data_IF_633624301552
#
_entry.id   IF_633624301552
#
_cell.length_a   1.000
_cell.length_b   1.000
_cell.length_c   1.000
_cell.angle_alpha   90.00
_cell.angle_beta   90.00
_cell.angle_gamma   90.00
#
_symmetry.space_group_name_H-M   'P 1'
#
loop_
_entity.id
_entity.type
_entity.pdbx_description
1 polymer ?
#
# COMPACT_ATOMS: atom_id res chain seq x y z
N UNK A 1 -26.43 -18.17 -9.63
CA UNK A 1 -25.51 -18.01 -8.67
C UNK A 1 -24.14 -18.08 -8.53
N UNK A 2 -23.26 -18.64 -9.89
CA UNK A 2 -22.03 -18.90 -9.65
C UNK A 2 -20.89 -17.69 -9.77
N UNK A 3 -21.09 -16.85 -10.28
CA UNK A 3 -20.63 -15.54 -10.36
C UNK A 3 -20.24 -14.13 -9.17
N UNK A 4 -21.64 -14.42 -8.11
CA UNK A 4 -20.82 -13.94 -6.74
C UNK A 4 -19.70 -14.85 -6.25
N UNK A 5 -19.62 -15.60 -6.07
CA UNK A 5 -18.74 -16.31 -5.34
C UNK A 5 -17.20 -16.10 -5.82
N UNK A 6 -17.31 -16.35 -6.94
CA UNK A 6 -16.06 -15.88 -7.55
C UNK A 6 -15.16 -15.05 -7.41
N UNK A 7 -16.44 -13.41 -7.24
CA UNK A 7 -15.48 -12.49 -6.62
C UNK A 7 -15.07 -12.17 -5.62
N UNK A 8 -15.94 -12.80 -4.52
CA UNK A 8 -15.17 -12.77 -3.07
C UNK A 8 -14.07 -13.54 -2.72
N UNK A 9 -13.79 -14.82 -3.48
CA UNK A 9 -12.14 -15.41 -3.67
C UNK A 9 -10.92 -14.50 -3.91
N UNK A 10 -11.55 -13.75 -5.08
CA UNK A 10 -10.87 -12.94 -5.75
C UNK A 10 -10.44 -12.08 -5.14
N UNK A 11 -10.98 -11.40 -4.10
CA UNK A 11 -11.16 -10.02 -3.23
C UNK A 11 -10.21 -10.68 -2.27
N UNK A 12 -10.63 -11.49 -1.72
CA UNK A 12 -9.76 -12.22 -0.31
C UNK A 12 -8.39 -12.24 -0.39
N UNK A 13 -7.95 -13.41 -2.11
CA UNK A 13 -6.43 -13.47 -2.15
C UNK A 13 -6.03 -11.56 -2.72
N UNK A 14 -6.50 -11.07 -3.26
CA UNK A 14 -6.17 -9.65 -3.66
C UNK A 14 -5.77 -8.54 -2.31
N UNK A 15 -6.75 -8.64 -1.23
CA UNK A 15 -6.76 -8.42 0.14
C UNK A 15 -5.24 -8.79 0.52
N UNK A 16 -5.16 -10.44 0.49
CA UNK A 16 -4.01 -10.97 1.63
C UNK A 16 -2.43 -11.16 0.57
N UNK A 17 -2.66 -10.73 -0.56
CA UNK A 17 -1.42 -10.01 -1.56
C UNK A 17 -0.84 -8.32 -0.72
N UNK A 18 -2.00 -7.65 -0.74
CA UNK A 18 -1.53 -6.37 -0.11
C UNK A 18 -1.21 -6.45 1.32
N UNK A 19 -2.27 -6.94 1.79
CA UNK A 19 -1.38 -6.73 3.45
C UNK A 19 -0.24 -7.43 3.61
N UNK A 20 0.32 -8.52 2.66
CA UNK A 20 1.73 -9.22 2.25
C UNK A 20 2.87 -7.98 2.01
N UNK A 21 2.77 -7.16 1.53
CA UNK A 21 3.19 -6.21 0.81
C UNK A 21 3.44 -4.87 1.95
N UNK A 22 2.36 -5.32 2.54
CA UNK A 22 2.23 -4.11 4.07
C UNK A 22 3.25 -4.34 4.97
N UNK A 23 3.04 -5.58 5.50
CA UNK A 23 3.67 -6.45 6.23
C UNK A 23 5.29 -5.91 5.95
N UNK A 24 5.69 -6.42 4.39
CA UNK A 24 7.11 -6.66 4.20
C UNK A 24 7.77 -4.79 4.20
N UNK A 25 7.11 -3.96 4.05
CA UNK A 25 6.90 -2.62 4.55
C UNK A 25 7.14 -2.09 6.21
N UNK A 26 6.43 -2.77 6.94
CA UNK A 26 6.54 -2.55 7.69
C UNK A 26 7.89 -2.90 8.59
N UNK A 27 7.97 -4.72 8.50
CA UNK A 27 9.57 -5.15 9.24
C UNK A 27 10.44 -4.52 8.30
N UNK A 28 10.41 -4.07 6.95
CA UNK A 28 11.80 -3.11 6.18
C UNK A 28 12.30 -1.71 7.28
N UNK A 29 10.96 -0.96 7.65
CA UNK A 29 10.92 0.08 8.31
C UNK A 29 11.26 -0.28 10.13
N UNK A 30 10.55 -1.33 10.01
CA UNK A 30 11.24 -1.23 12.21
C UNK A 30 12.88 -1.84 11.81
N UNK A 31 13.47 -2.67 10.88
CA UNK A 31 14.67 -2.39 10.97
C UNK A 31 15.21 -1.57 10.63
N UNK A 32 14.97 -0.91 9.68
CA UNK A 32 15.93 0.57 9.59
C UNK A 32 15.86 1.46 10.41
N UNK A 33 15.02 1.74 11.38
CA UNK A 33 14.42 2.63 12.74
C UNK A 33 15.52 1.76 13.46
N UNK A 34 15.07 1.02 13.68
CA UNK A 34 16.16 0.12 14.91
C UNK A 34 17.30 -0.20 14.49
N UNK A 35 18.35 0.00 13.51
CA UNK A 35 19.39 0.60 12.87
C UNK A 35 19.72 2.14 13.14
N UNK A 36 18.74 2.81 13.21
CA UNK A 36 18.58 4.26 12.89
C UNK A 36 18.76 4.70 14.56
N UNK A 37 17.66 4.46 15.18
CA UNK A 37 17.53 4.92 17.07
C UNK A 37 18.07 3.72 17.89
N UNK A 38 18.21 2.67 17.49
CA UNK A 38 18.86 1.73 18.57
C UNK A 38 17.64 0.85 19.09
N UNK A 39 17.69 0.14 20.36
CA UNK A 39 16.51 -0.13 20.88
C UNK A 39 15.22 0.14 21.51
N UNK A 40 14.60 1.34 20.98
CA UNK A 40 13.57 2.30 21.10
C UNK A 40 12.24 1.88 20.26
N UNK A 41 11.81 0.91 21.86
CA UNK A 41 10.40 0.50 20.68
C UNK A 41 9.04 1.22 20.54
N UNK A 42 9.31 2.08 20.99
CA UNK A 42 8.47 3.64 20.87
C UNK A 42 8.67 4.21 19.70
N UNK A 43 10.04 4.41 19.14
CA UNK A 43 10.51 5.21 18.09
C UNK A 43 10.15 3.94 17.07
N UNK A 44 10.58 2.64 17.32
CA UNK A 44 10.63 1.62 15.86
C UNK A 44 8.82 1.51 15.94
N UNK A 45 8.04 1.42 16.91
CA UNK A 45 6.45 0.98 16.49
C UNK A 45 6.03 2.00 15.67
N UNK A 46 6.19 3.22 16.10
CA UNK A 46 5.39 4.88 15.58
C UNK A 46 5.98 4.94 14.21
N UNK A 47 7.46 4.31 13.61
CA UNK A 47 7.88 4.63 12.35
C UNK A 47 7.33 3.45 11.52
N UNK A 48 7.14 2.20 11.78
CA UNK A 48 6.80 1.27 10.74
C UNK A 48 5.26 1.31 11.05
N UNK A 49 4.37 2.11 11.81
CA UNK A 49 2.84 2.24 11.46
C UNK A 49 2.48 3.32 10.43
N UNK A 50 3.56 4.69 10.78
CA UNK A 50 3.56 5.96 9.91
C UNK A 50 4.07 4.98 8.42
N UNK A 51 4.79 4.60 8.10
CA UNK A 51 5.30 3.49 6.88
C UNK A 51 3.56 3.35 6.08
N UNK A 52 2.92 2.59 7.34
CA UNK A 52 1.95 1.72 6.38
C UNK A 52 0.45 2.50 6.50
N UNK A 53 0.42 3.10 7.31
CA UNK A 53 -0.64 4.30 7.01
C UNK A 53 -1.13 4.86 6.06
N UNK A 54 -0.22 5.10 5.41
CA UNK A 54 -1.01 6.26 3.89
C UNK A 54 -1.48 4.73 2.67
N UNK A 55 -0.36 3.54 3.04
CA UNK A 55 -0.83 2.04 1.78
C UNK A 55 -2.77 1.46 2.37
N UNK A 56 -2.66 1.51 3.94
CA UNK A 56 -3.77 1.41 4.30
C UNK A 56 -5.41 2.84 4.41
N UNK A 57 -4.76 3.99 4.30
CA UNK A 57 -5.68 4.81 3.85
C UNK A 57 -5.92 5.03 2.61
N UNK A 58 -4.83 4.74 1.76
CA UNK A 58 -5.21 4.70 0.30
C UNK A 58 -6.09 3.22 -0.02
N UNK A 59 -6.25 2.43 0.48
CA UNK A 59 -7.07 1.58 0.26
C UNK A 59 -8.31 1.33 1.03
N UNK A 60 -8.57 2.26 2.24
CA UNK A 60 -10.41 2.53 2.46
C UNK A 60 -10.74 3.39 1.95
N UNK A 61 -10.00 4.14 1.71
CA UNK A 61 -11.06 5.39 0.92
C UNK A 61 -10.28 5.81 -0.41
N UNK A 62 -10.23 4.69 -1.50
CA UNK A 62 -10.05 4.69 -3.09
C UNK A 62 -10.36 5.90 -3.82
N UNK A 63 -11.14 6.83 -3.17
CA UNK A 63 -11.73 8.06 -3.85
C UNK A 63 -11.25 9.14 -4.03
N UNK A 64 -9.44 9.33 -3.54
CA UNK A 64 -8.37 10.14 -3.74
C UNK A 64 -8.17 9.99 -4.97
N UNK A 65 -8.66 10.76 -6.38
CA UNK A 65 -8.61 10.91 -7.81
C UNK A 65 -7.59 11.87 -7.25
N UNK A 66 -6.06 11.34 -7.13
CA UNK A 66 -4.91 11.69 -7.30
C UNK A 66 -3.39 10.96 -7.74
N UNK A 67 -4.13 10.11 -9.05
CA UNK A 67 -2.97 10.10 -9.76
C UNK A 67 -3.70 10.33 -11.18
N UNK A 68 -4.08 11.72 -11.44
CA UNK A 68 -4.27 11.77 -12.81
C UNK A 68 -4.11 10.83 -13.77
N UNK A 69 -4.76 9.97 -14.83
CA UNK A 69 -4.82 9.75 -15.91
C UNK A 69 -3.68 11.04 -16.78
N UNK A 70 -2.66 11.22 -17.01
CA UNK A 70 -1.89 11.97 -17.63
C UNK A 70 -2.18 10.98 -18.92
N UNK A 71 -2.91 10.40 -19.47
CA UNK A 71 -2.61 10.06 -21.27
C UNK A 71 -2.60 11.00 -21.90
N UNK A 72 -1.81 12.01 -21.40
CA UNK A 72 -1.46 13.67 -22.33
C UNK A 72 -0.63 13.52 -23.45
N UNK A 73 0.73 12.40 -23.05
CA UNK A 73 2.21 12.78 -23.93
C UNK A 73 2.28 11.88 -24.65
N UNK A 74 1.50 11.01 -25.53
CA UNK A 74 1.25 9.95 -26.13
C UNK A 74 0.37 10.30 -27.84
N UNK A 75 0.06 11.88 -27.86
CA UNK A 75 -0.40 11.92 -28.44
C UNK A 75 -0.25 13.49 -28.99
N UNK A 76 1.00 13.90 -28.85
CA UNK A 76 1.54 15.16 -29.84
C UNK A 76 3.29 14.57 -30.38
N UNK A 77 3.24 13.51 -30.39
CA UNK A 77 4.32 12.85 -31.37
C UNK A 77 4.06 12.51 -32.74
N UNK A 78 2.72 12.90 -33.26
CA UNK A 78 2.13 12.92 -34.71
C UNK A 78 1.57 14.47 -35.27
N UNK A 79 2.49 15.55 -35.14
CA UNK A 79 2.46 16.48 -35.70
C UNK A 79 3.57 17.01 -36.47
#
# INVERSE_FOLDING_TARGET
MAVFSTSKEKLMSDLKKMAESWAKTFLATALATYLAVGLDVDAIANAALVSVLPSIINWLNPNYERYGKVRALIKWSLS
#
